data_IF_940848804527
#
_entry.id   IF_940848804527
#
_cell.length_a   1.000
_cell.length_b   1.000
_cell.length_c   1.000
_cell.angle_alpha   90.00
_cell.angle_beta   90.00
_cell.angle_gamma   90.00
#
_symmetry.space_group_name_H-M   'P 1'
#
loop_
_entity.id
_entity.type
_entity.pdbx_description
1 polymer ?
#
# COMPACT_ATOMS: atom_id res chain seq x y z
N UNK A 1 73.04 -59.26 -4.31
CA UNK A 1 72.29 -58.20 -4.47
C UNK A 1 73.07 -57.05 -4.21
N UNK A 2 73.92 -56.01 -4.87
CA UNK A 2 74.26 -55.21 -4.18
C UNK A 2 73.35 -53.48 -4.08
N UNK A 3 73.64 -52.80 -3.15
CA UNK A 3 72.65 -51.70 -2.45
C UNK A 3 72.74 -51.20 -3.72
N UNK A 4 73.40 -50.55 -5.04
CA UNK A 4 72.52 -49.98 -5.95
C UNK A 4 71.80 -50.85 -6.68
N UNK A 5 71.68 -52.26 -6.67
CA UNK A 5 70.58 -53.05 -7.41
C UNK A 5 69.35 -53.17 -6.66
N UNK A 6 69.09 -53.01 -4.97
CA UNK A 6 68.15 -52.71 -4.06
C UNK A 6 67.70 -51.77 -4.48
N UNK A 7 68.53 -50.44 -4.30
CA UNK A 7 67.98 -49.33 -5.15
C UNK A 7 67.13 -48.90 -6.30
N UNK A 8 68.11 -49.38 -7.13
CA UNK A 8 67.23 -49.04 -8.44
C UNK A 8 65.82 -50.18 -8.54
N UNK A 9 65.79 -51.08 -8.01
CA UNK A 9 64.66 -51.96 -7.63
C UNK A 9 63.52 -51.59 -7.21
N UNK A 10 63.57 -50.59 -6.14
CA UNK A 10 63.01 -49.66 -5.26
C UNK A 10 62.39 -48.80 -5.97
N UNK A 11 63.08 -47.99 -7.34
CA UNK A 11 62.57 -46.82 -7.10
C UNK A 11 61.91 -47.26 -8.66
N UNK A 12 62.16 -48.63 -9.02
CA UNK A 12 61.44 -48.92 -10.33
C UNK A 12 59.81 -48.88 -10.12
N UNK A 13 60.12 -49.85 -8.50
CA UNK A 13 59.15 -49.81 -8.33
C UNK A 13 57.76 -49.10 -7.93
N UNK A 14 58.76 -47.94 -7.16
CA UNK A 14 57.96 -46.48 -6.59
C UNK A 14 57.28 -45.80 -7.74
N UNK A 15 58.40 -45.69 -9.01
CA UNK A 15 58.09 -44.88 -10.30
C UNK A 15 56.48 -45.80 -10.93
N UNK A 16 56.75 -47.42 -10.78
CA UNK A 16 55.74 -48.10 -11.04
C UNK A 16 54.05 -47.70 -10.35
N UNK A 17 54.25 -47.62 -9.04
CA UNK A 17 53.10 -47.24 -8.37
C UNK A 17 52.86 -46.07 -8.21
N UNK A 18 53.88 -44.91 -8.61
CA UNK A 18 53.48 -43.68 -8.93
C UNK A 18 52.67 -43.19 -10.37
N UNK A 19 52.89 -44.11 -11.14
CA UNK A 19 52.36 -44.10 -12.74
C UNK A 19 50.89 -44.66 -13.01
N UNK A 20 50.98 -45.89 -11.74
CA UNK A 20 50.00 -46.48 -11.28
C UNK A 20 48.55 -45.58 -11.14
N UNK A 21 49.07 -44.70 -9.95
CA UNK A 21 48.28 -44.01 -9.12
C UNK A 21 48.26 -42.74 -9.92
N UNK A 22 48.58 -42.04 -10.78
CA UNK A 22 48.62 -41.22 -11.51
C UNK A 22 47.59 -41.30 -12.54
N UNK A 23 47.49 -42.71 -13.33
CA UNK A 23 46.40 -42.78 -14.24
C UNK A 23 45.39 -42.89 -13.38
N UNK A 24 45.10 -43.89 -12.68
CA UNK A 24 43.69 -43.93 -11.67
C UNK A 24 43.51 -42.55 -11.07
N UNK A 25 44.21 -41.46 -10.88
CA UNK A 25 43.64 -40.29 -9.88
C UNK A 25 43.56 -39.74 -11.19
N UNK A 26 43.69 -39.75 -12.25
CA UNK A 26 42.78 -39.13 -13.90
C UNK A 26 41.85 -39.54 -14.36
N UNK A 27 41.87 -41.11 -14.29
CA UNK A 27 40.65 -41.51 -14.95
C UNK A 27 39.38 -41.58 -13.98
N UNK A 28 39.54 -41.18 -12.59
CA UNK A 28 38.63 -41.05 -11.51
C UNK A 28 38.50 -39.41 -11.74
N UNK A 29 39.31 -38.77 -11.90
CA UNK A 29 38.93 -37.33 -12.46
C UNK A 29 37.47 -37.19 -13.48
N UNK A 30 38.04 -37.84 -14.37
CA UNK A 30 37.55 -38.24 -15.88
C UNK A 30 36.25 -38.13 -15.64
N UNK A 31 36.21 -39.66 -14.54
CA UNK A 31 34.62 -39.50 -14.86
C UNK A 31 33.77 -39.15 -13.36
N UNK A 32 34.05 -38.23 -12.75
CA UNK A 32 33.49 -37.69 -11.74
C UNK A 32 33.16 -36.43 -12.53
N UNK A 33 34.29 -36.10 -13.55
CA UNK A 33 33.64 -34.93 -14.43
C UNK A 33 32.54 -34.79 -15.64
N UNK A 34 32.59 -36.01 -16.39
CA UNK A 34 31.75 -36.19 -16.97
C UNK A 34 30.05 -36.70 -16.09
N UNK A 35 30.88 -37.47 -15.15
CA UNK A 35 29.19 -37.69 -13.98
C UNK A 35 28.31 -36.25 -13.08
N UNK A 36 29.08 -35.62 -12.80
CA UNK A 36 28.87 -34.07 -12.18
C UNK A 36 27.94 -33.76 -13.42
N UNK A 37 26.82 -32.93 -13.47
CA UNK A 37 25.88 -32.50 -14.11
C UNK A 37 26.22 -30.82 -14.24
N UNK A 38 26.88 -30.50 -15.67
CA UNK A 38 27.61 -29.35 -16.05
C UNK A 38 26.89 -27.68 -16.37
N UNK A 39 25.08 -28.86 -15.82
CA UNK A 39 24.40 -27.81 -15.61
C UNK A 39 23.04 -28.26 -15.24
N UNK A 40 21.97 -27.32 -14.02
CA UNK A 40 21.05 -27.74 -13.38
C UNK A 40 20.34 -28.95 -13.80
N UNK A 41 19.51 -30.05 -13.31
CA UNK A 41 18.46 -31.18 -13.74
C UNK A 41 17.23 -30.43 -14.39
N UNK A 42 16.71 -30.60 -15.16
CA UNK A 42 15.46 -29.92 -15.49
C UNK A 42 14.63 -29.89 -14.75
N UNK A 43 14.91 -30.60 -13.38
CA UNK A 43 13.74 -30.63 -12.23
C UNK A 43 14.22 -29.79 -11.39
N UNK A 44 15.41 -29.30 -11.47
CA UNK A 44 16.02 -28.14 -10.45
C UNK A 44 15.49 -27.04 -11.73
N UNK A 45 15.29 -26.50 -12.57
CA UNK A 45 15.49 -25.65 -13.14
C UNK A 45 13.81 -25.33 -12.80
N UNK A 46 13.00 -26.27 -13.12
CA UNK A 46 11.24 -26.24 -13.12
C UNK A 46 11.14 -25.78 -11.18
N UNK A 47 11.45 -26.61 -10.69
CA UNK A 47 11.57 -26.42 -8.90
C UNK A 47 11.81 -25.09 -8.41
N UNK A 48 12.87 -24.07 -9.30
CA UNK A 48 13.37 -23.12 -9.29
C UNK A 48 12.29 -22.06 -9.88
N UNK A 49 11.56 -22.08 -10.87
CA UNK A 49 10.82 -21.17 -11.46
C UNK A 49 9.55 -21.71 -10.81
N UNK A 50 8.88 -22.62 -10.03
CA UNK A 50 8.13 -23.01 -8.87
C UNK A 50 8.33 -22.02 -8.18
N UNK A 51 9.33 -21.99 -7.45
CA UNK A 51 9.82 -21.32 -6.31
C UNK A 51 9.53 -19.73 -6.03
N UNK A 52 10.50 -19.64 -7.56
CA UNK A 52 9.86 -17.80 -7.64
C UNK A 52 8.67 -17.50 -8.05
N UNK A 53 7.88 -18.26 -8.35
CA UNK A 53 6.43 -18.01 -9.09
C UNK A 53 5.37 -17.77 -7.56
N UNK A 54 5.72 -18.87 -6.95
CA UNK A 54 5.48 -18.75 -5.45
C UNK A 54 5.45 -17.51 -4.18
N UNK A 55 6.92 -17.35 -4.22
CA UNK A 55 7.66 -15.87 -3.72
C UNK A 55 6.95 -14.76 -4.02
N UNK A 56 6.55 -14.86 -5.48
CA UNK A 56 6.26 -13.05 -6.32
C UNK A 56 4.54 -13.06 -5.81
N UNK A 57 3.82 -14.61 -5.92
CA UNK A 57 2.66 -14.94 -5.24
C UNK A 57 2.04 -14.12 -3.78
N UNK A 58 3.57 -14.79 -3.06
CA UNK A 58 3.22 -14.26 -1.51
C UNK A 58 3.32 -12.68 -1.37
N UNK A 59 4.39 -12.47 -1.89
CA UNK A 59 4.37 -11.00 -2.20
C UNK A 59 3.30 -10.07 -2.28
N UNK A 60 2.76 -10.37 -2.93
CA UNK A 60 1.55 -10.03 -3.70
C UNK A 60 0.25 -10.36 -3.29
N UNK A 61 -0.01 -11.19 -2.41
CA UNK A 61 -0.84 -11.50 -1.34
C UNK A 61 -0.88 -10.86 0.04
N UNK A 62 0.66 -10.78 0.35
CA UNK A 62 0.89 -9.92 1.47
C UNK A 62 0.52 -8.30 1.63
N UNK A 63 1.08 -7.67 -0.25
CA UNK A 63 0.70 -6.09 -0.59
C UNK A 63 -1.04 -6.28 -0.14
N UNK A 64 -1.72 -7.20 -0.82
CA UNK A 64 -2.96 -6.97 -0.85
C UNK A 64 -3.32 -7.68 0.41
N UNK A 65 -3.24 -7.81 1.44
CA UNK A 65 -3.83 -8.36 2.83
C UNK A 65 -3.19 -6.86 3.53
N UNK A 66 -2.07 -6.38 3.15
CA UNK A 66 -1.86 -4.96 4.22
C UNK A 66 -2.62 -3.96 4.01
N UNK A 67 -3.33 -3.93 2.37
CA UNK A 67 -3.91 -2.69 1.63
C UNK A 67 -5.64 -3.22 2.24
N UNK A 68 -5.49 -3.95 2.21
CA UNK A 68 -7.18 -4.29 2.63
C UNK A 68 -7.33 -4.17 4.26
N UNK A 69 -6.65 -4.47 5.20
CA UNK A 69 -6.44 -4.29 6.81
C UNK A 69 -6.09 -2.72 7.07
N UNK A 70 -5.96 -2.05 6.30
CA UNK A 70 -5.45 -0.69 6.12
C UNK A 70 -7.11 0.14 5.75
N UNK A 71 -7.47 -0.47 4.76
CA UNK A 71 -8.97 -0.29 4.29
C UNK A 71 -9.81 -0.09 5.05
N UNK A 72 -9.65 -1.55 5.97
CA UNK A 72 -10.55 -1.93 7.49
C UNK A 72 -10.81 -0.82 8.18
N UNK A 73 -9.62 -0.61 8.86
CA UNK A 73 -9.81 0.41 9.78
C UNK A 73 -9.78 1.43 9.46
N UNK A 74 -9.71 2.22 8.44
CA UNK A 74 -9.76 3.52 7.66
C UNK A 74 -11.57 3.38 7.87
N UNK A 75 -12.03 2.24 7.49
CA UNK A 75 -13.52 2.22 7.31
C UNK A 75 -14.23 2.15 8.30
N UNK A 76 -13.72 1.43 9.69
CA UNK A 76 -14.43 1.46 10.77
C UNK A 76 -14.19 2.74 11.74
N UNK A 77 -13.33 3.87 11.28
CA UNK A 77 -13.02 4.96 11.77
C UNK A 77 -13.80 6.10 11.02
N UNK A 78 -14.73 5.45 10.42
CA UNK A 78 -15.60 6.17 9.11
C UNK A 78 -14.86 7.26 8.45
N UNK A 79 -13.29 6.69 7.69
CA UNK A 79 -13.33 7.68 6.90
C UNK A 79 -12.92 6.73 5.72
N UNK A 80 -12.48 7.59 4.40
CA UNK A 80 -12.92 7.18 3.29
C UNK A 80 -11.37 6.27 2.80
N UNK A 81 -11.90 4.70 2.37
CA UNK A 81 -11.07 3.57 2.18
C UNK A 81 -9.98 3.95 1.14
N UNK A 82 -10.46 5.36 0.40
CA UNK A 82 -9.13 5.68 -0.89
C UNK A 82 -7.97 6.09 -0.42
N UNK A 83 -7.94 6.62 0.71
CA UNK A 83 -7.12 7.05 1.65
C UNK A 83 -6.07 5.52 2.11
N UNK A 84 -6.77 4.46 1.81
CA UNK A 84 -5.47 3.37 1.87
C UNK A 84 -4.37 2.91 1.09
N UNK A 85 -4.40 4.38 0.30
CA UNK A 85 -3.35 4.21 -0.99
C UNK A 85 -2.24 5.15 -0.52
N UNK A 86 -2.42 5.87 0.46
CA UNK A 86 -1.19 6.61 0.93
C UNK A 86 -0.73 6.20 2.32
N UNK A 87 -1.60 5.27 2.80
CA UNK A 87 -1.04 4.93 3.95
C UNK A 87 -0.17 3.60 4.16
N UNK A 88 0.17 2.72 2.80
CA UNK A 88 1.12 1.89 1.86
C UNK A 88 2.66 2.32 2.35
N UNK A 89 2.61 1.87 3.30
CA UNK A 89 3.83 2.32 3.94
C UNK A 89 4.41 2.98 5.14
N UNK A 90 3.43 3.92 5.95
CA UNK A 90 3.23 4.45 6.95
C UNK A 90 4.25 3.16 8.21
N UNK A 91 4.96 3.34 8.75
CA UNK A 91 5.51 2.18 10.11
C UNK A 91 3.97 2.59 11.26
N UNK A 92 3.48 3.20 11.36
CA UNK A 92 2.19 3.58 12.27
C UNK A 92 1.24 3.94 11.51
N UNK A 93 0.50 2.90 10.85
CA UNK A 93 -0.54 3.38 10.59
C UNK A 93 -1.66 3.63 11.51
N UNK A 94 -1.97 2.76 12.51
CA UNK A 94 -2.67 3.87 13.61
C UNK A 94 -2.80 5.21 13.94
N UNK A 95 -1.60 5.65 14.52
CA UNK A 95 -1.13 6.92 14.48
C UNK A 95 -2.11 7.73 13.18
N UNK A 96 -1.54 7.94 12.11
CA UNK A 96 -1.66 8.48 11.03
C UNK A 96 -3.53 8.51 10.70
N UNK A 97 -3.63 7.23 10.95
CA UNK A 97 -5.07 7.21 10.97
C UNK A 97 -6.21 7.45 11.94
N UNK A 98 -5.65 7.52 13.30
CA UNK A 98 -6.42 8.92 14.42
C UNK A 98 -5.74 10.18 13.71
N UNK A 99 -4.55 10.30 13.84
CA UNK A 99 -4.35 11.83 12.91
C UNK A 99 -5.78 12.62 11.89
N UNK A 100 -5.84 11.80 11.14
CA UNK A 100 -6.62 11.71 10.01
C UNK A 100 -7.86 12.08 10.64
N UNK A 101 -8.50 10.78 11.39
CA UNK A 101 -9.94 11.24 11.54
C UNK A 101 -10.16 12.94 12.76
N UNK A 102 -8.72 13.08 13.22
CA UNK A 102 -8.69 14.50 14.11
C UNK A 102 -9.34 15.79 13.04
N UNK A 103 -8.29 15.70 12.42
CA UNK A 103 -8.17 16.93 10.95
C UNK A 103 -10.19 16.57 10.48
N UNK A 104 -10.54 15.37 9.88
CA UNK A 104 -11.86 15.19 9.47
C UNK A 104 -13.03 15.69 10.25
N UNK A 105 -12.60 15.78 11.64
CA UNK A 105 -13.56 16.12 12.65
C UNK A 105 -13.60 17.65 12.95
N UNK A 106 -12.30 18.41 13.08
CA UNK A 106 -12.01 19.57 12.73
C UNK A 106 -12.37 20.31 11.89
N UNK A 107 -11.91 19.70 10.66
CA UNK A 107 -12.18 20.49 9.21
C UNK A 107 -14.37 20.01 9.35
N UNK A 108 -14.71 19.42 9.95
CA UNK A 108 -15.89 19.69 9.31
C UNK A 108 -17.26 20.60 10.05
N UNK A 109 -15.66 20.91 11.45
CA UNK A 109 -16.08 22.36 12.76
C UNK A 109 -15.95 23.37 11.74
N UNK A 110 -14.77 23.67 11.29
CA UNK A 110 -14.60 25.03 10.35
C UNK A 110 -15.04 25.34 9.25
N UNK A 111 -15.20 24.19 8.53
CA UNK A 111 -15.79 24.34 7.09
C UNK A 111 -17.22 24.41 6.94
N UNK A 112 -17.85 23.87 8.04
CA UNK A 112 -19.27 24.05 7.40
C UNK A 112 -19.65 25.64 7.64
N UNK A 113 -19.76 26.59 6.88
CA UNK A 113 -20.74 27.43 6.85
C UNK A 113 -21.93 26.95 6.78
N UNK A 114 -22.66 26.65 7.52
CA UNK A 114 -23.96 26.61 7.36
C UNK A 114 -24.30 28.16 7.82
N UNK A 115 -25.10 28.97 6.48
CA UNK A 115 -25.95 30.03 7.03
C UNK A 115 -26.95 29.74 7.81
N UNK A 116 -26.54 30.29 8.99
CA UNK A 116 -27.34 30.32 10.38
C UNK A 116 -27.35 31.55 10.39
N UNK A 117 -29.09 32.24 10.55
CA UNK A 117 -29.84 33.32 10.20
C UNK A 117 -29.45 33.96 8.81
N UNK A 118 -30.46 33.63 8.21
CA UNK A 118 -31.35 34.75 7.28
C UNK A 118 -31.76 35.56 8.69
N UNK A 119 -30.72 36.88 9.05
CA UNK A 119 -31.43 37.84 9.69
C UNK A 119 -32.84 37.95 8.86
N UNK A 120 -33.63 37.80 9.28
CA UNK A 120 -35.00 38.54 9.53
C UNK A 120 -34.28 39.80 9.39
N UNK A 121 -34.74 40.59 7.94
CA UNK A 121 -34.14 42.20 7.77
C UNK A 121 -35.21 42.45 9.08
N UNK A 122 -35.54 43.41 9.48
CA UNK A 122 -35.93 43.94 10.78
C UNK A 122 -37.59 44.44 10.32
N UNK A 123 -38.44 44.55 8.85
CA UNK A 123 -39.37 44.58 8.29
C UNK A 123 -39.56 42.99 8.01
N UNK A 124 -39.85 42.01 8.57
CA UNK A 124 -40.50 41.22 8.58
C UNK A 124 -42.14 41.19 8.86
N UNK A 125 -43.00 41.99 8.16
CA UNK A 125 -44.16 41.91 8.22
C UNK A 125 -45.15 40.87 7.75
N UNK A 126 -45.52 40.31 8.29
CA UNK A 126 -46.51 38.98 7.97
C UNK A 126 -47.64 39.52 7.07
N UNK A 127 -48.56 38.88 5.93
CA UNK A 127 -49.92 39.06 5.54
C UNK A 127 -51.05 39.58 6.39
N UNK A 128 -51.10 38.63 7.34
CA UNK A 128 -52.19 39.26 8.55
C UNK A 128 -51.72 40.47 8.98
N UNK A 129 -50.39 40.65 9.53
CA UNK A 129 -50.06 42.09 9.70
C UNK A 129 -50.54 43.24 8.74
N UNK A 130 -49.94 43.22 7.67
CA UNK A 130 -50.18 43.86 6.71
C UNK A 130 -51.69 44.44 6.74
N UNK A 131 -52.83 42.98 6.83
CA UNK A 131 -54.12 43.52 6.41
C UNK A 131 -54.26 44.30 7.92
N UNK A 132 -54.36 43.89 8.52
CA UNK A 132 -54.35 44.63 10.10
C UNK A 132 -53.57 46.28 9.87
N UNK A 133 -52.88 46.71 9.57
CA UNK A 133 -52.37 48.33 9.18
C UNK A 133 -53.29 48.90 8.64
N UNK A 134 -53.26 50.01 9.17
CA UNK A 134 -53.84 51.67 9.42
C UNK A 134 -53.59 51.78 7.53
N UNK A 135 -54.43 52.51 6.59
CA UNK A 135 -53.65 53.18 5.80
C UNK A 135 -52.83 54.05 5.25
N UNK A 136 -52.40 54.72 6.53
CA UNK A 136 -50.99 55.69 6.90
C UNK A 136 -49.95 54.82 7.10
N UNK A 137 -50.21 53.60 7.77
CA UNK A 137 -49.15 52.52 8.13
C UNK A 137 -48.71 51.77 6.30
N UNK A 138 -49.52 51.30 5.97
CA UNK A 138 -49.50 51.06 4.26
C UNK A 138 -48.99 51.70 3.39
N UNK A 139 -49.10 53.39 3.65
CA UNK A 139 -48.06 54.12 2.73
C UNK A 139 -47.05 54.76 3.38
N UNK A 140 -46.68 54.03 4.43
CA UNK A 140 -44.94 54.26 4.91
C UNK A 140 -44.74 53.45 4.71
N UNK A 141 -45.22 52.09 4.74
CA UNK A 141 -44.19 50.97 3.97
C UNK A 141 -44.34 51.15 2.35
N UNK A 142 -45.12 51.50 2.12
CA UNK A 142 -44.97 51.77 0.04
C UNK A 142 -43.79 52.52 0.30
N UNK A 143 -44.02 53.81 1.08
CA UNK A 143 -42.77 54.87 0.83
C UNK A 143 -41.26 54.21 1.47
N UNK A 144 -40.99 53.26 2.52
CA UNK A 144 -40.00 53.02 2.84
C UNK A 144 -39.22 51.68 2.46
N UNK A 145 -40.61 50.70 2.08
CA UNK A 145 -40.15 49.70 1.23
C UNK A 145 -41.39 49.13 0.10
N UNK A 146 -41.84 49.91 -0.75
CA UNK A 146 -42.25 49.34 -1.87
C UNK A 146 -42.33 48.01 -2.66
N UNK A 147 -41.15 47.02 -2.33
CA UNK A 147 -41.09 45.43 -2.91
C UNK A 147 -41.67 45.07 -1.83
N UNK A 148 -41.76 44.89 -0.27
CA UNK A 148 -42.45 44.47 0.83
C UNK A 148 -43.73 44.98 0.43
N UNK A 149 -44.49 45.83 0.07
CA UNK A 149 -46.00 46.24 0.23
C UNK A 149 -46.21 45.66 -1.19
N UNK A 150 -45.39 45.67 -2.24
CA UNK A 150 -46.55 45.13 -3.51
C UNK A 150 -46.17 43.40 -3.08
N UNK A 151 -45.31 42.81 -2.57
CA UNK A 151 -45.45 41.72 -2.34
C UNK A 151 -46.57 41.01 -1.30
N UNK A 152 -46.81 42.10 -0.55
CA UNK A 152 -47.98 41.82 0.55
C UNK A 152 -49.67 42.26 0.34
N UNK A 153 -49.78 42.79 -1.03
CA UNK A 153 -50.83 43.76 -1.21
C UNK A 153 -51.28 42.19 -2.37
N UNK A 154 -50.44 41.96 -2.95
CA UNK A 154 -50.80 40.53 -3.69
C UNK A 154 -51.67 39.41 -2.97
#
# INVERSE_FOLDING_TARGET
MTQEEWLKKLQSETDKVRTEYSKQIKELKNQIEELTPKTKSPEEVEMEKRIKALEDKEKEVQAKEKLLNVTNKLQEQGLPSQLAKYLSGVEDVETEINSLKEIFNNGKLDNSYKPNNHKITKDVITKEQFTKMSYMERMNLFQSNEELYNKLSK
#
